data_IF_685299780746
#
_entry.id   IF_685299780746
#
_cell.length_a   1.000
_cell.length_b   1.000
_cell.length_c   1.000
_cell.angle_alpha   90.00
_cell.angle_beta   90.00
_cell.angle_gamma   90.00
#
_symmetry.space_group_name_H-M   'P 1'
#
loop_
_entity.id
_entity.type
_entity.pdbx_description
1 polymer ?
#
# COMPACT_ATOMS: atom_id res chain seq x y z
N UNK A 1 16.83 16.35 -18.70
CA UNK A 1 15.43 15.68 -18.77
C UNK A 1 15.15 15.40 -17.32
N UNK A 2 14.83 16.36 -16.46
CA UNK A 2 14.30 15.89 -15.15
C UNK A 2 12.63 16.18 -15.09
N UNK A 3 12.06 15.17 -14.88
CA UNK A 3 10.91 14.40 -14.86
C UNK A 3 9.85 14.02 -13.95
N UNK A 4 10.73 13.47 -12.57
CA UNK A 4 10.52 12.22 -11.90
C UNK A 4 9.71 12.54 -10.49
N UNK A 5 9.47 14.02 -10.02
CA UNK A 5 9.16 13.83 -8.90
C UNK A 5 7.46 14.08 -8.61
N UNK A 6 6.87 14.46 -9.92
CA UNK A 6 5.50 14.46 -10.23
C UNK A 6 4.75 13.37 -10.65
N UNK A 7 5.55 12.42 -10.88
CA UNK A 7 5.22 11.05 -11.38
C UNK A 7 4.87 10.18 -10.34
N UNK A 8 5.66 10.15 -9.23
CA UNK A 8 5.82 9.11 -8.23
C UNK A 8 4.70 9.28 -7.27
N UNK A 9 4.18 10.59 -6.97
CA UNK A 9 3.24 10.94 -5.94
C UNK A 9 1.44 10.42 -6.58
N UNK A 10 1.81 11.03 -8.00
CA UNK A 10 0.25 10.67 -9.00
C UNK A 10 -0.01 9.16 -8.85
N UNK A 11 1.36 8.19 -9.48
CA UNK A 11 1.45 6.77 -9.10
C UNK A 11 1.06 6.38 -8.18
N UNK A 12 1.22 6.62 -7.21
CA UNK A 12 0.77 5.99 -5.48
C UNK A 12 -0.86 6.20 -5.22
N UNK A 13 -1.43 7.37 -5.86
CA UNK A 13 -3.02 7.88 -6.10
C UNK A 13 -3.52 6.69 -6.89
N UNK A 14 -2.91 6.93 -8.30
CA UNK A 14 -3.95 6.12 -9.30
C UNK A 14 -3.25 4.23 -9.14
N UNK A 15 -2.36 3.88 -8.30
CA UNK A 15 -2.06 2.17 -8.56
C UNK A 15 -3.00 1.88 -6.96
N UNK A 16 -3.66 0.86 -7.68
CA UNK A 16 -4.25 -0.20 -6.96
C UNK A 16 -3.38 -1.20 -6.26
N UNK A 17 -3.04 -1.21 -5.19
CA UNK A 17 -2.32 -2.41 -4.24
C UNK A 17 -3.38 -3.59 -3.96
N UNK A 18 -4.66 -3.43 -3.41
CA UNK A 18 -5.47 -4.38 -2.86
C UNK A 18 -6.45 -4.15 -4.44
N UNK A 19 -6.70 -5.18 -5.04
CA UNK A 19 -7.45 -4.86 -6.35
C UNK A 19 -8.88 -5.38 -5.75
N UNK A 20 -9.17 -5.97 -4.86
CA UNK A 20 -10.36 -6.62 -3.84
C UNK A 20 -11.28 -5.27 -3.41
N UNK A 21 -10.91 -4.72 -2.62
CA UNK A 21 -11.25 -3.06 -1.93
C UNK A 21 -10.97 -2.30 -2.51
N UNK A 22 -9.85 -1.80 -4.19
CA UNK A 22 -9.57 -0.89 -4.92
C UNK A 22 -8.80 -0.10 -3.55
N UNK A 23 -8.09 -0.25 -2.60
CA UNK A 23 -6.89 0.39 -2.10
C UNK A 23 -5.27 -0.09 -2.30
N UNK A 24 -5.28 2.07 -2.96
CA UNK A 24 -4.63 2.39 -3.36
C UNK A 24 -3.17 2.59 -2.54
N UNK A 25 -2.05 2.37 -3.59
CA UNK A 25 -0.48 2.59 -2.88
C UNK A 25 -0.15 3.43 -2.06
N UNK A 26 -0.75 4.95 -2.15
CA UNK A 26 -1.04 5.87 -1.55
C UNK A 26 -1.42 5.46 0.21
N UNK A 27 -2.53 5.13 0.10
CA UNK A 27 -3.37 4.92 1.39
C UNK A 27 -2.47 3.74 2.45
N UNK A 28 -1.46 2.80 1.66
CA UNK A 28 -0.70 1.67 2.57
C UNK A 28 0.40 2.70 2.59
N UNK A 29 1.02 3.57 1.47
CA UNK A 29 2.07 4.69 2.13
C UNK A 29 2.09 4.99 3.35
N UNK A 30 0.90 5.80 3.40
CA UNK A 30 0.30 6.62 4.56
C UNK A 30 -0.29 5.83 5.80
N UNK A 31 -0.11 4.78 5.77
CA UNK A 31 -0.66 3.93 7.05
C UNK A 31 0.71 3.45 7.61
N UNK A 32 1.88 3.18 6.80
CA UNK A 32 3.40 2.99 7.21
C UNK A 32 3.33 4.01 7.83
N UNK A 33 3.27 5.31 6.82
CA UNK A 33 4.11 6.17 7.87
C UNK A 33 3.15 6.95 9.43
N UNK A 34 2.03 6.72 9.57
CA UNK A 34 1.54 6.72 10.50
C UNK A 34 1.97 5.73 11.88
N UNK A 35 3.01 4.68 11.02
CA UNK A 35 3.24 3.80 12.13
C UNK A 35 2.73 2.29 12.14
N UNK A 36 2.49 1.83 10.67
CA UNK A 36 1.88 0.43 10.94
C UNK A 36 3.00 -0.25 10.17
N UNK A 37 4.41 -0.70 11.13
CA UNK A 37 5.03 -1.06 10.37
C UNK A 37 5.00 -2.88 10.64
N UNK A 38 4.12 -3.01 10.62
CA UNK A 38 3.40 -4.67 10.29
C UNK A 38 2.44 -5.29 9.61
N UNK A 39 2.24 -5.78 8.65
CA UNK A 39 0.96 -6.34 7.87
C UNK A 39 -0.03 -6.34 8.27
N UNK A 40 -0.19 -6.62 9.90
CA UNK A 40 -1.31 -7.26 10.66
C UNK A 40 -1.68 -5.18 11.01
N UNK A 41 -0.76 -4.59 11.40
CA UNK A 41 -1.24 -3.01 11.42
C UNK A 41 -1.40 -2.11 10.18
N UNK A 42 -0.87 -2.61 9.08
CA UNK A 42 -1.38 -2.42 7.93
C UNK A 42 -3.15 -2.91 7.24
N UNK A 43 -2.84 -3.80 7.58
CA UNK A 43 -4.57 -4.26 7.19
C UNK A 43 -5.63 -3.81 8.45
N UNK A 44 -5.08 -3.64 9.33
CA UNK A 44 -5.99 -2.95 10.46
C UNK A 44 -6.26 -1.62 9.69
N UNK A 45 -5.17 -0.61 9.31
CA UNK A 45 -5.16 0.59 9.36
C UNK A 45 -6.25 1.10 7.83
N UNK A 46 -5.77 0.06 6.91
CA UNK A 46 -5.78 0.10 5.34
C UNK A 46 -7.30 -0.94 5.06
N UNK A 47 -7.24 -1.59 6.35
CA UNK A 47 -8.80 -3.09 5.88
C UNK A 47 -7.97 -3.61 4.29
N UNK A 48 -6.53 -3.39 3.83
CA UNK A 48 -6.16 -4.44 2.79
C UNK A 48 -5.66 -5.56 3.73
N UNK A 49 -5.66 -6.74 2.61
CA UNK A 49 -5.54 -8.34 2.61
C UNK A 49 -6.71 -8.65 3.73
N UNK A 50 -8.02 -7.67 4.03
CA UNK A 50 -8.97 -8.29 4.57
C UNK A 50 -10.09 -8.65 3.89
N UNK A 51 -9.91 -8.67 2.31
CA UNK A 51 -11.06 -8.55 1.55
C UNK A 51 -11.18 -9.98 1.00
N UNK A 52 -12.16 -10.28 0.31
CA UNK A 52 -12.65 -11.51 -0.22
C UNK A 52 -11.54 -12.52 -0.70
N UNK A 53 -10.32 -11.58 -1.38
CA UNK A 53 -9.27 -12.72 -1.38
C UNK A 53 -8.42 -12.94 -0.69
N UNK A 54 -8.88 -12.54 0.75
CA UNK A 54 -7.78 -13.03 2.02
C UNK A 54 -6.29 -12.32 1.82
N UNK A 55 -6.35 -11.13 1.17
CA UNK A 55 -4.60 -10.86 0.90
C UNK A 55 -4.01 -11.40 -0.02
N UNK A 56 -4.59 -12.95 -1.16
CA UNK A 56 -3.91 -13.71 -1.69
C UNK A 56 -3.13 -12.97 -3.06
N UNK A 57 -3.65 -11.75 -3.20
CA UNK A 57 -3.04 -10.56 -4.33
C UNK A 57 -2.32 -9.52 -3.96
N UNK A 58 -2.34 -9.13 -2.57
CA UNK A 58 -1.54 -7.98 -2.14
C UNK A 58 -0.69 -7.69 -0.78
N UNK A 59 -0.55 -9.29 -0.43
CA UNK A 59 -0.07 -9.56 0.68
C UNK A 59 1.35 -9.18 0.65
N UNK A 60 2.50 -9.95 -0.27
CA UNK A 60 3.68 -9.52 -0.89
C UNK A 60 3.86 -7.98 -1.07
N UNK A 61 3.24 -7.46 -1.99
CA UNK A 61 3.03 -6.09 -2.12
C UNK A 61 3.04 -5.17 -0.83
N UNK A 62 2.08 -5.46 -0.06
CA UNK A 62 2.40 -4.59 1.37
C UNK A 62 3.76 -4.81 1.99
N UNK A 63 4.27 -5.93 2.27
CA UNK A 63 5.68 -6.35 3.02
C UNK A 63 6.35 -5.89 1.95
N UNK A 64 6.39 -5.80 0.82
CA UNK A 64 7.48 -5.03 0.11
C UNK A 64 7.73 -3.40 0.31
N UNK A 65 6.38 -2.80 0.50
CA UNK A 65 6.22 -1.58 0.53
C UNK A 65 6.33 -1.19 2.23
N UNK A 66 6.38 -1.72 3.41
CA UNK A 66 6.53 -1.98 4.39
C UNK A 66 7.94 -1.75 4.99
N UNK A 67 8.76 -2.98 3.66
CA UNK A 67 10.66 -3.30 3.98
C UNK A 67 11.00 -2.20 3.19
N UNK A 68 10.28 -1.31 2.48
CA UNK A 68 10.96 -0.49 1.63
C UNK A 68 10.78 0.86 2.52
N UNK A 69 10.34 1.10 3.44
CA UNK A 69 10.11 1.77 4.39
C UNK A 69 10.45 1.96 5.42
N UNK A 70 11.41 0.70 5.78
CA UNK A 70 12.48 0.87 6.95
C UNK A 70 13.80 1.51 6.40
#
# INVERSE_FOLDING_TARGET
MENNGLNEEILDKVTKVCLCKAISRQTIKNAIAEGADTLEKVKEATGAAKGGCCGARCKNKIVELIEASK
#
